data_IF_285171521934
#
_entry.id   IF_285171521934
#
_cell.length_a   1.000
_cell.length_b   1.000
_cell.length_c   1.000
_cell.angle_alpha   90.00
_cell.angle_beta   90.00
_cell.angle_gamma   90.00
#
_symmetry.space_group_name_H-M   'P 1'
#
loop_
_entity.id
_entity.type
_entity.pdbx_description
1 polymer ?
#
# COMPACT_ATOMS: atom_id res chain seq x y z
N UNK A 1 -16.76 28.99 -37.90
CA UNK A 1 -15.04 29.20 -36.69
C UNK A 1 -15.47 28.29 -36.47
N UNK A 2 -14.90 27.00 -36.61
CA UNK A 2 -15.09 25.58 -35.17
C UNK A 2 -14.49 25.44 -34.69
N UNK A 3 -14.44 26.14 -33.18
CA UNK A 3 -14.01 25.86 -32.10
C UNK A 3 -13.41 23.97 -31.51
N UNK A 4 -12.44 23.48 -32.11
CA UNK A 4 -12.17 22.55 -31.64
C UNK A 4 -11.15 22.68 -30.58
N UNK A 5 -11.58 21.77 -29.57
CA UNK A 5 -10.62 21.93 -28.13
C UNK A 5 -9.73 21.35 -28.37
N UNK A 6 -8.35 21.41 -27.70
CA UNK A 6 -6.73 20.49 -27.95
C UNK A 6 -7.26 19.20 -27.45
N UNK A 7 -8.56 18.58 -27.13
CA UNK A 7 -8.62 16.97 -26.73
C UNK A 7 -9.33 16.71 -28.01
N UNK A 8 -10.11 17.57 -28.76
CA UNK A 8 -10.90 16.53 -29.91
C UNK A 8 -9.56 16.89 -31.32
N UNK A 9 -8.76 17.63 -30.67
CA UNK A 9 -7.44 17.67 -32.17
C UNK A 9 -6.09 16.82 -32.28
N UNK A 10 -6.37 16.21 -30.82
CA UNK A 10 -5.31 15.35 -29.85
C UNK A 10 -5.69 13.53 -29.90
N UNK A 11 -7.05 13.84 -30.09
CA UNK A 11 -7.50 11.92 -30.13
C UNK A 11 -7.18 11.66 -31.78
N UNK A 12 -7.21 12.33 -32.41
CA UNK A 12 -7.13 11.58 -33.77
C UNK A 12 -5.51 11.46 -33.99
N UNK A 13 -4.64 11.56 -33.28
CA UNK A 13 -3.02 11.65 -33.38
C UNK A 13 -2.39 10.64 -31.93
N UNK A 14 -3.00 10.29 -31.08
CA UNK A 14 -3.22 9.46 -29.98
C UNK A 14 -2.74 7.93 -30.43
N UNK A 15 -1.65 7.48 -30.52
CA UNK A 15 -1.29 6.26 -31.16
C UNK A 15 -1.36 5.13 -29.75
N UNK A 16 -1.51 5.77 -28.81
CA UNK A 16 -1.11 5.35 -27.39
C UNK A 16 -1.43 6.39 -26.31
N UNK A 17 -2.71 5.35 -25.69
CA UNK A 17 -3.11 6.00 -24.49
C UNK A 17 -3.19 5.05 -23.35
N UNK A 18 -2.27 5.46 -22.05
CA UNK A 18 -1.80 4.48 -20.93
C UNK A 18 -2.88 4.68 -19.55
N UNK A 19 -4.08 3.90 -19.29
CA UNK A 19 -4.53 4.46 -17.84
C UNK A 19 -3.86 3.53 -17.02
N UNK A 20 -2.91 4.30 -15.83
CA UNK A 20 -2.92 3.66 -14.71
C UNK A 20 -3.26 4.00 -13.13
N UNK A 21 -3.09 3.31 -12.57
CA UNK A 21 -3.47 3.53 -10.94
C UNK A 21 -2.23 4.21 -10.14
N UNK A 22 -2.46 5.75 -10.10
CA UNK A 22 -1.23 6.91 -9.71
C UNK A 22 -1.11 6.61 -8.01
N UNK A 23 -2.40 6.27 -7.25
CA UNK A 23 -2.43 6.10 -6.30
C UNK A 23 -3.56 5.21 -5.04
N UNK A 24 -3.17 3.93 -4.98
CA UNK A 24 -4.58 3.95 -4.18
C UNK A 24 -4.17 3.65 -2.41
N UNK A 25 -5.31 4.81 -1.81
CA UNK A 25 -5.65 5.06 -0.78
C UNK A 25 -6.01 3.96 -0.28
N UNK A 26 -5.85 2.28 0.86
CA UNK A 26 -6.43 1.25 1.31
C UNK A 26 -6.30 2.21 2.93
N UNK A 27 -7.73 2.60 2.93
CA UNK A 27 -7.89 3.20 4.39
C UNK A 27 -8.81 2.05 4.62
N UNK A 28 -8.20 1.48 5.52
CA UNK A 28 -8.87 0.18 6.80
C UNK A 28 -9.37 0.64 8.00
N UNK A 29 -10.51 0.61 8.57
CA UNK A 29 -10.79 1.08 9.47
C UNK A 29 -11.56 -0.32 10.29
N UNK A 30 -10.90 -0.44 11.20
CA UNK A 30 -11.33 -2.03 12.34
C UNK A 30 -11.70 -1.14 13.68
N UNK A 31 -12.97 -1.01 14.16
CA UNK A 31 -13.48 -0.69 15.00
C UNK A 31 -13.04 -1.63 16.21
N UNK A 32 -13.04 -2.77 16.62
CA UNK A 32 -12.74 -3.66 17.57
C UNK A 32 -11.57 -3.61 17.90
N UNK A 33 -10.32 -3.31 17.27
CA UNK A 33 -8.91 -2.84 17.59
C UNK A 33 -8.76 -1.59 17.89
N UNK A 34 -9.38 -0.64 18.04
CA UNK A 34 -8.87 0.95 18.41
C UNK A 34 -9.12 1.10 19.81
N UNK A 35 -9.68 0.26 20.52
CA UNK A 35 -9.22 0.05 22.21
C UNK A 35 -8.73 -0.98 22.47
N UNK A 36 -8.09 -1.07 23.54
CA UNK A 36 -7.40 -1.81 24.49
C UNK A 36 -8.08 -3.43 25.33
N UNK A 37 -9.21 -2.71 25.72
CA UNK A 37 -10.34 -4.09 25.81
C UNK A 37 -10.95 -4.89 24.20
N UNK A 38 -10.98 -4.63 23.35
CA UNK A 38 -11.06 -5.27 21.68
C UNK A 38 -10.04 -5.49 21.63
N UNK A 39 -8.98 -5.01 21.50
CA UNK A 39 -7.29 -6.27 21.15
C UNK A 39 -7.30 -6.93 22.08
N UNK A 40 -8.04 -7.07 23.47
CA UNK A 40 -7.70 -7.94 24.97
C UNK A 40 -8.84 -9.16 23.64
N UNK A 41 -9.68 -8.79 23.65
CA UNK A 41 -10.90 -9.75 22.97
C UNK A 41 -10.67 -10.56 21.78
N UNK A 42 -9.93 -10.03 20.91
CA UNK A 42 -9.28 -10.27 19.86
C UNK A 42 -8.46 -11.55 19.88
N UNK A 43 -7.02 -11.02 20.77
CA UNK A 43 -6.35 -12.01 20.96
C UNK A 43 -7.04 -13.25 22.07
N UNK A 44 -7.65 -13.19 23.33
CA UNK A 44 -8.18 -14.14 24.09
C UNK A 44 -8.99 -14.87 23.63
N UNK A 45 -10.08 -14.32 23.18
CA UNK A 45 -11.92 -15.42 23.32
C UNK A 45 -12.03 -15.53 21.49
N UNK A 46 -12.01 -14.14 20.74
CA UNK A 46 -12.41 -14.62 19.04
C UNK A 46 -11.35 -15.35 18.62
N UNK A 47 -10.04 -14.84 18.33
CA UNK A 47 -9.07 -15.36 17.41
C UNK A 47 -7.59 -16.26 17.50
N UNK A 48 -7.63 -15.87 18.92
CA UNK A 48 -5.77 -16.56 19.21
C UNK A 48 -5.82 -17.57 20.27
N UNK A 49 -7.15 -17.47 21.29
CA UNK A 49 -7.37 -18.22 22.46
C UNK A 49 -6.40 -18.22 23.50
N UNK A 50 -5.67 -16.80 23.60
CA UNK A 50 -4.56 -17.04 24.73
C UNK A 50 -5.01 -16.70 25.99
N UNK A 51 -3.97 -17.03 26.67
CA UNK A 51 -4.58 -17.59 28.20
C UNK A 51 -4.68 -15.89 28.67
N UNK A 52 -3.56 -15.54 28.39
CA UNK A 52 -4.05 -13.81 28.95
C UNK A 52 -3.46 -12.57 27.34
N UNK A 53 -3.89 -11.65 27.52
CA UNK A 53 -3.27 -10.55 26.91
C UNK A 53 -1.74 -10.07 27.20
N UNK A 54 -1.17 -10.54 26.14
CA UNK A 54 0.72 -9.63 25.85
C UNK A 54 0.56 -9.05 25.37
N UNK A 55 1.35 -8.13 24.69
CA UNK A 55 1.87 -7.61 23.42
C UNK A 55 2.69 -8.33 23.07
N UNK A 56 3.74 -9.10 23.70
CA UNK A 56 4.48 -10.45 22.98
C UNK A 56 4.12 -10.98 22.35
N UNK A 57 2.75 -11.55 21.84
CA UNK A 57 1.34 -11.85 21.31
C UNK A 57 1.47 -11.38 19.78
N UNK A 58 2.00 -10.23 20.01
CA UNK A 58 1.41 -9.55 18.78
C UNK A 58 2.70 -9.49 17.67
N UNK A 59 4.04 -9.46 18.17
CA UNK A 59 5.60 -9.06 17.60
C UNK A 59 5.52 -10.54 16.10
N UNK A 60 5.22 -11.98 16.90
CA UNK A 60 5.29 -13.13 16.08
C UNK A 60 4.35 -12.99 14.55
N UNK A 61 3.47 -12.54 14.86
CA UNK A 61 2.02 -12.20 13.78
C UNK A 61 2.51 -11.22 13.30
N UNK A 62 2.64 -9.78 13.45
CA UNK A 62 3.15 -9.21 12.19
C UNK A 62 4.34 -9.29 11.71
N UNK A 63 5.51 -9.67 12.63
CA UNK A 63 6.79 -9.97 11.78
C UNK A 63 6.66 -11.44 10.66
N UNK A 64 5.41 -12.11 11.18
CA UNK A 64 4.80 -13.25 9.95
C UNK A 64 4.12 -12.50 9.05
N UNK A 65 3.66 -11.81 8.78
CA UNK A 65 2.69 -10.92 8.42
C UNK A 65 3.94 -9.50 7.21
N UNK A 66 4.32 -9.28 7.47
CA UNK A 66 5.04 -8.71 6.98
C UNK A 66 6.76 -9.45 6.18
N UNK A 67 6.50 -10.52 6.58
CA UNK A 67 7.96 -11.43 6.09
C UNK A 67 6.85 -11.49 4.70
N UNK A 68 5.46 -12.28 4.78
CA UNK A 68 4.68 -12.55 3.81
C UNK A 68 4.53 -11.98 2.72
N UNK A 69 4.15 -10.44 2.97
CA UNK A 69 4.40 -9.31 1.83
C UNK A 69 5.61 -8.93 1.12
N UNK A 70 6.78 -9.20 1.89
CA UNK A 70 7.76 -9.03 1.20
C UNK A 70 8.51 -10.83 0.17
N UNK A 71 8.16 -11.78 0.42
CA UNK A 71 7.08 -13.09 0.04
C UNK A 71 6.61 -12.56 -1.69
N UNK A 72 5.62 -12.13 -0.96
CA UNK A 72 5.17 -12.17 -2.58
C UNK A 72 5.71 -10.53 -3.13
N UNK A 73 6.07 -9.92 -2.98
CA UNK A 73 6.43 -8.62 -3.78
C UNK A 73 7.32 -9.55 -4.46
N UNK A 74 8.78 -10.38 -3.76
CA UNK A 74 9.69 -11.01 -4.51
C UNK A 74 9.22 -11.84 -5.51
N UNK A 75 8.29 -12.63 -5.21
CA UNK A 75 7.65 -13.74 -6.20
C UNK A 75 7.00 -13.67 -7.76
N UNK A 76 6.15 -12.08 -6.74
CA UNK A 76 5.42 -11.51 -7.98
C UNK A 76 6.50 -10.40 -9.37
N UNK A 77 7.56 -10.06 -8.41
CA UNK A 77 8.68 -9.20 -9.55
C UNK A 77 8.42 -7.62 -8.92
N UNK A 78 7.59 -7.43 -8.05
CA UNK A 78 6.95 -6.09 -7.31
C UNK A 78 8.50 -5.20 -7.08
N UNK A 79 9.08 -4.38 -7.56
CA UNK A 79 9.48 -3.62 -6.33
C UNK A 79 9.36 -3.02 -4.66
N UNK A 80 9.85 -2.83 -3.86
CA UNK A 80 9.51 -2.40 -2.41
C UNK A 80 10.73 -1.30 -2.35
N UNK A 81 10.58 -0.19 -2.89
CA UNK A 81 11.21 0.51 -1.80
C UNK A 81 11.07 0.90 -0.71
N UNK A 82 12.35 0.47 0.40
CA UNK A 82 12.14 0.81 1.48
C UNK A 82 12.45 2.77 1.61
N UNK A 83 11.79 3.30 2.58
CA UNK A 83 11.88 4.83 3.54
C UNK A 83 12.61 4.60 4.33
N UNK A 84 13.71 5.26 4.64
CA UNK A 84 14.39 5.76 5.94
C UNK A 84 13.08 6.92 6.47
N UNK A 85 13.36 6.76 8.23
CA UNK A 85 12.82 8.09 8.82
C UNK A 85 13.44 9.66 8.03
N UNK A 86 12.74 10.37 8.15
CA UNK A 86 12.62 11.98 7.70
C UNK A 86 12.53 11.79 6.19
N UNK A 87 13.14 11.32 5.87
CA UNK A 87 12.61 10.80 3.81
C UNK A 87 11.20 11.58 3.19
N UNK A 88 11.28 12.47 2.40
CA UNK A 88 10.18 12.56 1.68
C UNK A 88 10.01 11.53 0.05
N UNK A 89 8.66 10.81 0.60
CA UNK A 89 8.32 9.67 -0.11
C UNK A 89 8.13 10.43 -1.22
N UNK A 90 7.55 11.32 -2.28
CA UNK A 90 7.19 12.18 -3.30
C UNK A 90 8.80 12.55 -3.72
N UNK A 91 9.17 12.71 -3.28
CA UNK A 91 10.48 12.99 -3.98
C UNK A 91 11.38 11.59 -4.23
N UNK A 92 11.50 10.68 -3.42
CA UNK A 92 11.70 9.55 -3.91
C UNK A 92 11.19 8.76 -4.55
N UNK A 93 9.99 8.82 -5.01
CA UNK A 93 8.99 8.04 -6.08
C UNK A 93 9.16 8.39 -7.18
N UNK A 94 9.39 10.11 -7.20
CA UNK A 94 9.82 10.77 -8.70
C UNK A 94 11.27 10.21 -9.23
N UNK A 95 12.43 10.44 -7.96
CA UNK A 95 13.88 9.78 -8.63
C UNK A 95 13.59 8.48 -9.06
N UNK A 96 12.75 7.52 -7.99
CA UNK A 96 12.46 6.23 -8.56
C UNK A 96 12.00 6.30 -10.11
N UNK A 97 10.66 6.77 -10.40
CA UNK A 97 9.97 6.70 -11.94
C UNK A 97 10.91 7.37 -12.70
N UNK A 98 11.90 8.48 -12.37
CA UNK A 98 12.82 8.59 -13.62
C UNK A 98 13.82 7.84 -13.78
N UNK A 99 13.99 6.75 -13.41
CA UNK A 99 15.02 5.53 -13.22
C UNK A 99 14.47 4.63 -14.59
N UNK A 100 12.82 4.42 -14.80
CA UNK A 100 12.08 3.93 -15.36
C UNK A 100 12.09 4.33 -16.83
N UNK A 101 12.79 3.23 -17.57
CA UNK A 101 12.44 3.85 -19.46
C UNK A 101 10.98 3.64 -19.60
N UNK A 102 10.07 4.42 -19.83
CA UNK A 102 9.03 4.41 -20.00
C UNK A 102 8.60 4.84 -21.31
#
# INVERSE_FOLDING_TARGET
MIKQTIGELLENNVVLDIEGIDRMYLNLYQPMLQTGGGVSTFFREEHKGAKVTSTALMSPMTKSFVRDIHGFAKREGVDVAPFAQGQNKDEITQAYLGTLDL
#
